data_IF_188403120773
#
_entry.id   IF_188403120773
#
_cell.length_a   1.000
_cell.length_b   1.000
_cell.length_c   1.000
_cell.angle_alpha   90.00
_cell.angle_beta   90.00
_cell.angle_gamma   90.00
#
_symmetry.space_group_name_H-M   'P 1'
#
loop_
_entity.id
_entity.type
_entity.pdbx_description
1 polymer ?
#
# COMPACT_ATOMS: atom_id res chain seq x y z
N UNK A 1 9.36 14.85 -15.13
CA UNK A 1 10.86 15.00 -13.73
C UNK A 1 10.94 13.38 -14.02
N UNK A 2 12.00 12.59 -14.41
CA UNK A 2 12.32 11.33 -14.44
C UNK A 2 12.99 11.65 -13.01
N UNK A 3 13.07 10.68 -12.06
CA UNK A 3 14.13 10.81 -11.30
C UNK A 3 14.25 8.57 -10.81
N UNK A 4 15.58 8.72 -10.58
CA UNK A 4 15.57 6.78 -11.14
C UNK A 4 16.62 6.92 -9.24
N UNK A 5 16.63 5.38 -8.64
CA UNK A 5 17.19 5.14 -7.23
C UNK A 5 16.96 6.16 -6.31
N UNK A 6 15.97 6.79 -6.45
CA UNK A 6 15.13 7.46 -5.05
C UNK A 6 14.96 6.88 -3.89
N UNK A 7 15.27 7.17 -2.55
CA UNK A 7 15.16 6.35 -1.46
C UNK A 7 14.69 7.57 -0.43
N UNK A 8 13.61 6.75 0.04
CA UNK A 8 12.84 7.56 1.17
C UNK A 8 13.18 6.64 2.02
N UNK A 9 13.72 7.45 3.26
CA UNK A 9 13.90 6.50 4.32
C UNK A 9 13.48 7.11 5.79
N UNK A 10 12.69 6.46 6.73
CA UNK A 10 12.91 7.38 7.71
C UNK A 10 12.08 8.72 8.25
N UNK A 11 11.10 8.73 7.51
CA UNK A 11 10.47 9.99 7.14
C UNK A 11 9.38 10.02 7.57
N UNK A 12 9.02 11.15 8.40
CA UNK A 12 7.75 11.88 9.33
C UNK A 12 6.83 12.28 8.61
N UNK A 13 5.65 12.34 7.75
CA UNK A 13 5.35 13.01 7.00
C UNK A 13 3.57 13.27 8.33
N UNK A 14 3.63 14.42 8.99
CA UNK A 14 2.39 14.84 9.82
C UNK A 14 1.66 15.75 9.38
N UNK A 15 0.23 15.96 9.35
CA UNK A 15 -0.54 17.36 8.99
C UNK A 15 0.04 17.88 7.41
N UNK A 16 0.21 16.77 6.62
CA UNK A 16 0.05 16.86 5.14
C UNK A 16 -1.10 16.94 4.50
N UNK A 17 -1.45 18.52 3.85
CA UNK A 17 -2.69 18.24 2.91
C UNK A 17 -2.53 18.01 1.26
N UNK A 18 -1.08 17.57 1.20
CA UNK A 18 -1.29 17.24 -0.13
C UNK A 18 -0.82 15.73 -0.16
N UNK A 19 -0.01 15.48 0.40
CA UNK A 19 0.32 13.68 0.52
C UNK A 19 1.72 13.24 -0.07
N UNK A 20 2.26 12.55 -0.78
CA UNK A 20 3.24 12.56 -0.95
C UNK A 20 3.18 11.83 -2.44
N UNK A 21 3.66 12.42 -3.77
CA UNK A 21 3.52 11.75 -5.21
C UNK A 21 5.22 11.20 -5.65
N UNK A 22 4.78 10.57 -5.66
CA UNK A 22 6.06 9.74 -6.29
C UNK A 22 6.05 9.42 -8.17
N UNK A 23 6.40 9.72 -9.00
CA UNK A 23 6.12 9.26 -10.30
C UNK A 23 7.40 9.59 -11.39
N UNK A 24 7.43 8.94 -12.17
CA UNK A 24 8.59 8.02 -13.31
C UNK A 24 9.73 8.37 -12.83
N UNK A 25 9.78 6.70 -11.95
CA UNK A 25 10.81 6.63 -11.19
C UNK A 25 10.98 5.24 -11.65
N UNK A 26 12.39 4.89 -11.35
CA UNK A 26 12.89 3.15 -11.73
C UNK A 26 13.48 3.16 -10.38
N UNK A 27 13.40 2.13 -9.71
CA UNK A 27 13.94 1.56 -8.13
C UNK A 27 13.89 2.57 -7.34
N UNK A 28 12.82 2.43 -6.75
CA UNK A 28 12.23 3.77 -5.58
C UNK A 28 12.16 2.67 -4.60
N UNK A 29 12.63 3.42 -3.29
CA UNK A 29 12.86 2.54 -1.92
C UNK A 29 12.07 3.73 -0.63
N UNK A 30 11.53 2.65 -0.67
CA UNK A 30 10.48 3.50 1.25
C UNK A 30 10.55 2.14 1.95
N UNK A 31 11.56 3.31 3.04
CA UNK A 31 11.51 2.60 4.38
C UNK A 31 11.01 2.92 5.58
N UNK A 32 10.47 2.44 6.37
CA UNK A 32 10.36 3.07 7.76
C UNK A 32 9.61 4.67 8.08
N UNK A 33 9.01 4.70 6.51
CA UNK A 33 8.06 5.81 6.66
C UNK A 33 6.91 6.18 7.69
N UNK A 34 6.66 7.20 8.18
CA UNK A 34 5.64 6.99 8.89
C UNK A 34 4.40 8.44 8.37
N UNK A 35 3.08 8.03 7.86
CA UNK A 35 2.30 8.92 7.37
C UNK A 35 1.33 9.20 8.37
N UNK A 36 1.38 10.22 9.25
CA UNK A 36 -0.28 9.93 10.35
C UNK A 36 -1.23 11.52 10.09
N UNK A 37 -2.03 11.56 9.97
CA UNK A 37 -3.28 12.50 10.11
C UNK A 37 -3.06 13.56 9.21
N UNK A 38 -3.07 12.23 7.63
CA UNK A 38 -2.51 13.21 6.12
C UNK A 38 -3.73 13.53 5.59
N UNK A 39 -4.66 14.60 5.79
CA UNK A 39 -5.87 14.94 4.83
C UNK A 39 -5.94 15.44 4.17
N UNK A 40 -5.49 15.24 3.10
CA UNK A 40 -5.05 15.82 1.86
C UNK A 40 -6.94 16.19 0.79
N UNK A 41 -6.98 17.70 0.70
CA UNK A 41 -8.15 18.03 -0.44
C UNK A 41 -7.45 17.18 -1.70
N UNK A 42 -6.11 17.46 -1.70
CA UNK A 42 -6.08 17.38 -3.26
C UNK A 42 -5.78 16.50 -4.01
N UNK A 43 -5.12 15.13 -2.84
CA UNK A 43 -5.14 14.19 -3.96
C UNK A 43 -5.65 13.00 -3.35
N UNK A 44 -6.63 13.07 -1.94
CA UNK A 44 -7.29 12.19 -1.21
C UNK A 44 -7.00 10.94 -0.43
N UNK A 45 -5.51 10.47 -0.95
CA UNK A 45 -4.52 9.56 -0.70
C UNK A 45 -2.97 10.13 -0.04
N UNK A 46 -2.67 9.44 0.61
CA UNK A 46 -1.50 9.24 1.51
C UNK A 46 -0.09 9.31 0.07
N UNK A 47 -0.07 7.99 -0.41
CA UNK A 47 0.85 7.79 -1.46
C UNK A 47 0.60 7.57 -2.43
N UNK A 48 0.78 8.73 -3.57
CA UNK A 48 0.68 8.17 -5.47
C UNK A 48 1.92 7.60 -5.93
N UNK A 49 1.72 6.65 -6.08
CA UNK A 49 2.45 6.36 -6.90
C UNK A 49 2.22 5.81 -8.46
N UNK A 50 2.74 6.70 -9.25
CA UNK A 50 2.46 6.68 -10.71
C UNK A 50 3.72 6.47 -11.29
N UNK A 51 3.79 5.35 -12.54
CA UNK A 51 4.25 4.66 -13.09
C UNK A 51 5.84 4.47 -12.63
N UNK A 52 5.88 3.80 -11.90
CA UNK A 52 7.18 3.46 -10.85
C UNK A 52 7.05 1.80 -11.35
N UNK A 53 8.73 1.39 -11.37
CA UNK A 53 9.24 -0.58 -11.66
C UNK A 53 10.37 -0.31 -10.59
N UNK A 54 10.42 -1.84 -10.36
CA UNK A 54 11.01 -2.11 -9.41
C UNK A 54 11.52 -1.89 -8.07
N UNK A 55 10.59 -1.23 -7.59
CA UNK A 55 10.87 -0.45 -6.39
C UNK A 55 9.81 -1.60 -4.98
N UNK A 56 10.93 -0.88 -3.91
CA UNK A 56 10.73 -1.67 -2.64
C UNK A 56 9.81 -0.63 -1.35
N UNK A 57 8.66 -1.21 -1.19
CA UNK A 57 8.39 -0.28 -0.03
C UNK A 57 8.36 -1.20 1.50
N UNK A 58 8.72 -1.12 2.40
CA UNK A 58 9.53 -1.70 3.44
C UNK A 58 9.18 -1.00 4.78
N UNK A 59 8.07 -1.58 5.59
CA UNK A 59 7.89 -1.28 6.81
C UNK A 59 7.40 0.34 7.24
N UNK A 60 6.46 0.96 6.31
CA UNK A 60 6.08 2.10 6.29
C UNK A 60 4.24 1.69 7.33
N UNK A 61 4.85 3.23 8.10
CA UNK A 61 3.66 3.09 8.74
C UNK A 61 2.23 3.80 8.40
N UNK A 62 1.03 4.17 8.14
CA UNK A 62 -0.18 4.50 7.54
C UNK A 62 -0.82 4.76 8.65
N UNK A 63 -1.12 6.11 9.54
CA UNK A 63 -2.59 5.53 10.67
C UNK A 63 -3.40 7.20 10.47
N UNK A 64 -4.39 7.08 10.23
CA UNK A 64 -5.60 8.18 10.89
C UNK A 64 -5.50 8.98 9.10
N UNK A 65 -5.77 8.24 7.99
CA UNK A 65 -5.60 9.12 7.12
C UNK A 65 -6.55 8.99 5.85
N UNK A 66 -6.79 9.68 5.05
CA UNK A 66 -8.25 9.32 4.02
C UNK A 66 -7.97 7.88 3.14
N UNK A 67 -6.97 7.95 2.74
CA UNK A 67 -6.60 6.57 1.74
C UNK A 67 -5.18 6.81 1.30
N UNK A 68 -4.72 5.25 2.14
CA UNK A 68 -3.05 4.78 2.21
C UNK A 68 -2.86 5.54 0.76
N UNK A 69 -2.10 3.67 -0.19
CA UNK A 69 -1.26 3.65 -1.12
C UNK A 69 -2.45 3.82 -2.56
N UNK A 70 -1.84 4.74 -3.09
CA UNK A 70 -2.75 4.69 -4.68
C UNK A 70 -2.08 4.13 -5.68
N UNK A 71 -1.89 3.16 -6.72
CA UNK A 71 -0.66 2.67 -8.02
C UNK A 71 -1.37 2.97 -9.05
N UNK A 72 -0.76 3.14 -10.03
CA UNK A 72 -1.25 3.61 -11.54
C UNK A 72 0.35 3.19 -12.18
N UNK A 73 -0.11 2.47 -13.05
CA UNK A 73 1.21 2.18 -13.85
C UNK A 73 2.13 1.12 -13.54
N UNK A 74 2.35 0.91 -12.57
CA UNK A 74 3.23 0.01 -11.39
C UNK A 74 4.04 -1.12 -11.81
N UNK A 75 5.18 -1.49 -11.90
CA UNK A 75 5.42 -2.78 -12.25
C UNK A 75 6.40 -3.37 -11.31
N UNK A 76 6.63 -4.93 -11.21
CA UNK A 76 7.58 -5.53 -10.40
C UNK A 76 7.51 -4.71 -8.73
N UNK A 77 6.93 -4.55 -8.17
CA UNK A 77 6.79 -3.54 -6.88
C UNK A 77 7.00 -5.16 -5.83
N UNK A 78 7.65 -4.64 -4.86
CA UNK A 78 7.51 -4.96 -3.96
C UNK A 78 7.18 -4.31 -1.86
N UNK A 79 6.10 -4.52 -1.27
CA UNK A 79 5.44 -4.30 -0.64
C UNK A 79 5.36 -4.95 0.44
N UNK A 80 6.21 -4.81 1.65
CA UNK A 80 6.27 -5.55 2.39
C UNK A 80 6.27 -4.99 4.26
N UNK A 81 5.59 -5.89 5.15
CA UNK A 81 5.11 -5.19 6.25
C UNK A 81 5.13 -4.18 6.61
N UNK A 82 4.08 -3.55 5.54
CA UNK A 82 3.19 -2.49 5.63
C UNK A 82 2.36 -2.32 6.59
N UNK A 83 1.88 -1.29 7.23
CA UNK A 83 0.65 -1.14 8.63
C UNK A 83 0.01 0.25 8.08
N UNK A 84 -1.74 -0.39 7.47
CA UNK A 84 -2.23 0.53 7.89
C UNK A 84 -3.48 0.60 8.37
N UNK A 85 -3.90 1.75 8.85
CA UNK A 85 -4.67 1.63 10.27
C UNK A 85 -5.52 3.42 10.00
N UNK A 86 -7.03 2.55 10.40
CA UNK A 86 -7.84 3.79 10.40
C UNK A 86 -8.16 4.42 8.88
N UNK A 87 -8.09 4.00 7.76
CA UNK A 87 -8.02 4.55 6.71
C UNK A 87 -8.88 3.74 5.36
N UNK A 88 -8.65 4.12 3.99
CA UNK A 88 -8.65 3.12 3.10
C UNK A 88 -7.03 2.69 2.73
N UNK A 89 -7.22 1.21 2.67
CA UNK A 89 -5.49 0.81 3.01
C UNK A 89 -5.06 0.55 1.38
N UNK A 90 -5.26 -0.13 0.61
CA UNK A 90 -4.35 -0.04 -0.92
C UNK A 90 -5.41 0.19 -2.02
N UNK A 91 -4.93 1.45 -3.19
CA UNK A 91 -5.76 1.27 -4.22
C UNK A 91 -5.15 0.77 -5.16
N UNK A 92 -5.48 0.11 -6.09
CA UNK A 92 -4.51 -0.88 -7.66
C UNK A 92 -5.48 -0.60 -8.62
N UNK A 93 -4.86 0.29 -9.53
CA UNK A 93 -5.54 -0.33 -10.95
C UNK A 93 -4.87 -1.17 -11.50
N UNK A 94 -5.59 -1.25 -12.78
CA UNK A 94 -5.96 -2.67 -13.35
C UNK A 94 -4.29 -2.62 -14.31
N UNK A 95 -3.93 -1.46 -14.35
CA UNK A 95 -2.48 -1.15 -15.38
C UNK A 95 -1.45 -1.83 -14.08
N UNK A 96 -1.35 -2.10 -12.95
CA UNK A 96 -0.23 -2.13 -12.16
C UNK A 96 0.01 -3.94 -12.44
N UNK A 97 1.31 -4.53 -12.81
CA UNK A 97 1.37 -5.98 -12.81
C UNK A 97 2.96 -6.59 -12.04
N UNK A 98 2.42 -7.40 -11.52
CA UNK A 98 3.84 -7.89 -11.07
C UNK A 98 3.73 -7.13 -10.07
N UNK A 99 2.86 -7.17 -8.74
CA UNK A 99 3.14 -6.82 -7.38
C UNK A 99 3.36 -8.25 -6.60
N UNK A 100 3.96 -7.76 -5.15
CA UNK A 100 4.47 -8.73 -4.49
C UNK A 100 3.85 -7.95 -2.87
N UNK A 101 3.14 -7.94 -2.57
CA UNK A 101 2.62 -7.79 -1.36
C UNK A 101 2.84 -9.04 -0.26
N UNK A 102 3.26 -8.88 1.22
CA UNK A 102 3.64 -10.04 2.25
C UNK A 102 3.66 -9.23 3.27
N UNK A 103 3.03 -9.80 4.36
CA UNK A 103 2.84 -9.42 5.85
C UNK A 103 2.52 -8.02 6.10
N UNK A 104 1.53 -7.47 5.05
CA UNK A 104 0.79 -6.47 5.39
C UNK A 104 -0.48 -6.40 6.43
N UNK A 105 -0.26 -5.41 7.72
CA UNK A 105 -1.31 -5.70 8.47
C UNK A 105 -2.35 -4.34 8.11
N UNK A 106 -3.67 -4.84 7.92
CA UNK A 106 -4.51 -3.90 8.10
C UNK A 106 -5.44 -3.81 9.00
N UNK A 107 -5.70 -2.77 9.87
CA UNK A 107 -6.52 -2.99 11.02
C UNK A 107 -7.76 -1.52 10.91
N UNK A 108 -9.11 -1.49 11.30
CA UNK A 108 -10.18 -0.80 11.02
C UNK A 108 -10.16 0.01 10.12
N UNK A 109 -10.05 -0.69 8.74
CA UNK A 109 -9.91 0.27 7.22
C UNK A 109 -11.47 0.44 6.98
N UNK A 110 -11.87 1.45 5.96
CA UNK A 110 -12.85 0.73 5.32
C UNK A 110 -13.24 0.26 4.02
N UNK A 111 -11.94 0.20 3.70
CA UNK A 111 -11.73 -0.84 2.55
C UNK A 111 -10.17 -0.88 2.54
N UNK A 112 -10.06 -2.14 2.30
CA UNK A 112 -8.46 -2.67 2.79
C UNK A 112 -7.90 -2.40 1.26
N UNK A 113 -8.56 -3.24 0.05
CA UNK A 113 -7.91 -3.30 -0.96
C UNK A 113 -9.00 -2.87 -1.43
N UNK A 114 -8.72 -1.99 -2.78
CA UNK A 114 -9.82 -2.32 -3.74
C UNK A 114 -9.17 -1.78 -5.49
N UNK A 115 -9.77 -2.42 -6.24
CA UNK A 115 -9.35 -2.35 -7.64
C UNK A 115 -10.19 -1.66 -8.58
N UNK A 116 -9.51 -1.49 -9.74
CA UNK A 116 -10.69 -0.84 -11.27
C UNK A 116 -10.78 -2.40 -12.00
N UNK A 117 -9.98 -3.44 -11.90
CA UNK A 117 -9.84 -4.43 -12.64
C UNK A 117 -9.54 -5.37 -11.99
N UNK A 118 -8.97 -6.64 -13.05
CA UNK A 118 -8.53 -8.03 -12.75
C UNK A 118 -7.49 -7.84 -12.27
N UNK A 119 -7.02 -8.53 -11.16
CA UNK A 119 -5.64 -8.49 -10.13
C UNK A 119 -5.39 -9.91 -10.65
N UNK A 120 -5.12 -10.22 -11.97
CA UNK A 120 -4.25 -11.67 -12.48
C UNK A 120 -2.79 -11.55 -12.05
N UNK A 121 -2.10 -10.88 -11.80
CA UNK A 121 -0.57 -10.85 -11.79
C UNK A 121 -0.24 -10.13 -10.08
N UNK A 122 -1.19 -10.15 -9.40
CA UNK A 122 -0.62 -10.21 -7.75
C UNK A 122 -0.64 -10.70 -7.00
N UNK A 123 0.54 -10.68 -6.15
CA UNK A 123 0.24 -11.63 -5.16
C UNK A 123 0.44 -11.04 -4.00
N UNK A 124 -0.41 -11.62 -3.02
CA UNK A 124 -0.85 -11.04 -1.31
C UNK A 124 -0.55 -12.44 -0.67
N UNK A 125 0.63 -12.38 -0.10
CA UNK A 125 1.32 -13.31 0.82
C UNK A 125 1.19 -12.97 2.33
N UNK A 126 0.53 -13.59 3.59
CA UNK A 126 0.84 -13.52 4.75
C UNK A 126 -0.05 -12.01 5.33
N UNK A 127 -1.03 -11.46 3.99
CA UNK A 127 -1.56 -10.64 4.35
C UNK A 127 -2.44 -10.43 6.18
N UNK A 128 -2.55 -9.82 6.89
CA UNK A 128 -3.75 -9.59 8.21
C UNK A 128 -4.69 -9.04 7.95
N UNK A 129 -5.95 -9.15 7.90
CA UNK A 129 -7.15 -8.47 7.56
C UNK A 129 -8.09 -8.90 8.63
N UNK A 130 -8.11 -7.38 8.89
CA UNK A 130 -9.38 -6.77 10.38
C UNK A 130 -10.89 -7.63 10.33
N UNK A 131 -11.11 -7.09 8.82
CA UNK A 131 -12.44 -7.77 8.50
C UNK A 131 -12.47 -9.26 7.62
N UNK A 132 -11.24 -9.84 8.38
CA UNK A 132 -11.40 -11.62 7.52
C UNK A 132 -12.55 -12.74 8.28
N UNK A 133 -13.56 -12.89 7.70
CA UNK A 133 -14.45 -13.61 8.08
C UNK A 133 -14.17 -15.08 7.70
N UNK A 134 -13.13 -15.39 7.24
CA UNK A 134 -12.66 -16.59 7.12
C UNK A 134 -12.45 -17.15 8.04
N UNK A 135 -12.72 -18.61 8.45
CA UNK A 135 -12.43 -19.29 9.66
C UNK A 135 -11.28 -19.57 9.76
N UNK A 136 -10.22 -19.24 10.53
CA UNK A 136 -9.53 -18.97 11.32
C UNK A 136 -9.30 -20.53 12.26
N UNK A 137 -9.26 -21.60 11.56
CA UNK A 137 -9.37 -23.04 12.29
C UNK A 137 -7.89 -23.55 13.29
N UNK A 138 -7.19 -22.71 13.03
CA UNK A 138 -5.68 -23.30 13.48
C UNK A 138 -5.43 -22.08 14.43
N UNK A 139 -6.56 -21.27 14.64
CA UNK A 139 -5.98 -19.46 15.80
C UNK A 139 -4.53 -18.98 15.70
N UNK A 140 -4.19 -19.29 14.36
CA UNK A 140 -2.83 -18.57 14.31
C UNK A 140 -2.75 -17.24 13.70
N UNK A 141 -3.92 -16.85 13.39
CA UNK A 141 -4.52 -14.94 13.41
C UNK A 141 -4.10 -14.67 11.82
N UNK A 142 -4.08 -16.43 11.11
CA UNK A 142 -3.54 -16.05 9.74
C UNK A 142 -5.20 -16.25 8.76
N UNK A 143 -5.68 -16.02 7.94
CA UNK A 143 -7.06 -16.52 7.07
C UNK A 143 -6.42 -17.57 6.14
N UNK A 144 -6.74 -18.93 6.84
CA UNK A 144 -6.74 -20.49 6.19
C UNK A 144 -7.42 -20.24 4.54
N UNK A 145 -8.24 -19.51 3.82
CA UNK A 145 -8.92 -19.17 3.00
C UNK A 145 -8.40 -17.68 1.83
N UNK A 146 -7.98 -18.71 0.61
CA UNK A 146 -7.47 -17.11 -0.09
C UNK A 146 -8.65 -15.81 -0.20
N UNK A 147 -8.98 -14.96 0.73
CA UNK A 147 -9.33 -13.81 0.19
C UNK A 147 -9.17 -12.82 -1.59
N UNK A 148 -10.47 -13.74 -2.24
CA UNK A 148 -10.74 -12.72 -3.21
C UNK A 148 -12.06 -11.74 -3.26
N UNK A 149 -10.80 -10.59 -3.35
CA UNK A 149 -11.37 -9.64 -3.95
C UNK A 149 -12.53 -9.97 -5.39
#
# INVERSE_FOLDING_TARGET
MFSNDDAYITNYFHHNGAGVAVMFTNGAKMFNNNFKDTFGVMLRMVCLLKEISDSYIFNNKFIGNTSGIFMEGTNRIQVEKNIFKDMDGMKIQASCMTMKSAGIIFVRNTFDVSTNGTLVLNTFDHTHWDEYEGYDLIKDSIGDIPYRP
#
